data_IF_619594673735
#
_entry.id   IF_619594673735
#
_cell.length_a   1.000
_cell.length_b   1.000
_cell.length_c   1.000
_cell.angle_alpha   90.00
_cell.angle_beta   90.00
_cell.angle_gamma   90.00
#
_symmetry.space_group_name_H-M   'P 1'
#
loop_
_entity.id
_entity.type
_entity.pdbx_description
1 polymer ?
#
# COMPACT_ATOMS: atom_id res chain seq x y z
N UNK A 1 14.71 29.76 -18.91
CA UNK A 1 14.37 28.62 -17.83
C UNK A 1 16.14 28.31 -17.32
N UNK A 2 16.58 28.37 -16.19
CA UNK A 2 17.21 27.24 -15.69
C UNK A 2 17.72 26.00 -16.01
N UNK A 3 18.36 25.80 -16.88
CA UNK A 3 18.72 24.18 -16.86
C UNK A 3 19.06 23.55 -15.90
N UNK A 4 18.51 22.20 -15.47
CA UNK A 4 18.94 21.72 -14.31
C UNK A 4 19.48 20.75 -14.84
N UNK A 5 20.84 19.89 -14.00
CA UNK A 5 21.32 18.57 -14.12
C UNK A 5 20.63 17.50 -13.60
N UNK A 6 19.94 16.76 -14.56
CA UNK A 6 19.36 15.02 -13.95
C UNK A 6 20.36 14.64 -12.52
N UNK A 7 19.82 14.50 -11.40
CA UNK A 7 20.68 14.08 -10.02
C UNK A 7 21.34 12.27 -10.24
N UNK A 8 20.48 11.76 -11.36
CA UNK A 8 21.18 10.06 -11.60
C UNK A 8 21.79 10.33 -13.11
N UNK A 9 21.88 10.95 -14.12
CA UNK A 9 23.03 10.85 -15.09
C UNK A 9 23.53 11.79 -15.32
N UNK A 10 23.62 13.15 -14.42
CA UNK A 10 24.15 14.39 -14.86
C UNK A 10 23.58 15.03 -16.49
N UNK A 11 23.19 14.49 -17.02
CA UNK A 11 22.49 15.27 -18.25
C UNK A 11 21.56 16.45 -17.95
N UNK A 12 21.84 17.68 -18.91
CA UNK A 12 21.06 18.44 -18.74
C UNK A 12 19.28 18.04 -18.88
N UNK A 13 18.56 18.66 -18.45
CA UNK A 13 16.96 18.34 -18.39
C UNK A 13 16.62 19.72 -19.53
N UNK A 14 16.48 19.00 -20.73
CA UNK A 14 15.87 19.70 -21.81
C UNK A 14 14.05 19.14 -21.44
N UNK A 15 13.48 20.71 -21.72
CA UNK A 15 12.33 20.82 -21.64
C UNK A 15 11.43 20.25 -20.51
N UNK A 16 11.97 20.67 -19.66
CA UNK A 16 11.41 20.04 -17.95
C UNK A 16 9.53 19.93 -17.89
N UNK A 17 8.69 19.14 -17.51
CA UNK A 17 7.15 19.07 -16.87
C UNK A 17 6.98 20.11 -16.24
N UNK A 18 8.06 20.49 -15.28
CA UNK A 18 7.55 21.61 -14.04
C UNK A 18 9.08 21.80 -13.77
N UNK A 19 9.03 23.39 -13.15
CA UNK A 19 9.85 24.18 -12.40
C UNK A 19 10.94 23.40 -11.51
N UNK A 20 10.57 22.60 -11.25
CA UNK A 20 11.51 21.55 -9.70
C UNK A 20 11.62 20.18 -10.37
N UNK A 21 11.64 19.71 -11.67
CA UNK A 21 12.23 19.22 -11.92
C UNK A 21 13.50 18.36 -12.16
N UNK A 22 13.71 17.16 -11.10
CA UNK A 22 15.16 16.88 -10.52
C UNK A 22 15.66 15.48 -11.79
N UNK A 23 14.99 15.26 -12.64
CA UNK A 23 15.64 13.92 -12.73
C UNK A 23 14.80 13.46 -14.27
N UNK A 24 15.00 13.11 -15.24
CA UNK A 24 14.55 12.67 -16.53
C UNK A 24 13.87 11.94 -15.64
N UNK A 25 12.33 11.59 -17.16
CA UNK A 25 11.49 10.66 -16.58
C UNK A 25 12.11 9.10 -16.83
N UNK A 26 12.69 8.79 -17.86
CA UNK A 26 13.55 7.67 -17.96
C UNK A 26 14.35 7.50 -17.01
N UNK A 27 15.18 7.94 -16.18
CA UNK A 27 16.17 8.00 -15.10
C UNK A 27 15.40 7.71 -13.69
N UNK A 28 14.28 8.31 -13.56
CA UNK A 28 13.48 7.88 -12.75
C UNK A 28 12.58 6.91 -12.14
N UNK A 29 12.18 6.43 -13.94
CA UNK A 29 11.70 5.33 -13.76
C UNK A 29 12.61 4.18 -13.56
N UNK A 30 14.27 4.06 -14.24
CA UNK A 30 15.09 3.07 -13.80
C UNK A 30 15.11 3.16 -12.36
N UNK A 31 15.34 3.97 -11.59
CA UNK A 31 15.69 4.40 -9.89
C UNK A 31 14.97 4.62 -9.27
N UNK A 32 13.11 4.60 -9.70
CA UNK A 32 12.20 4.16 -8.78
C UNK A 32 12.18 3.69 -7.78
N UNK A 33 12.81 2.44 -7.18
CA UNK A 33 13.30 1.28 -6.37
C UNK A 33 13.66 2.13 -5.35
N UNK A 34 15.05 2.75 -5.83
CA UNK A 34 16.10 3.48 -5.23
C UNK A 34 15.69 4.85 -4.32
N UNK A 35 14.98 5.71 -5.24
CA UNK A 35 14.27 6.46 -4.68
C UNK A 35 13.21 6.65 -3.61
N UNK A 36 12.51 5.65 -3.72
CA UNK A 36 11.48 5.30 -2.71
C UNK A 36 11.81 4.37 -1.78
N UNK A 37 12.75 3.28 -1.41
CA UNK A 37 13.82 3.34 -0.48
C UNK A 37 14.49 4.78 0.00
N UNK A 38 15.04 5.65 -0.65
CA UNK A 38 15.89 6.91 0.12
C UNK A 38 14.48 7.52 0.62
N UNK A 39 13.63 7.82 -0.09
CA UNK A 39 12.86 8.54 0.10
C UNK A 39 11.77 8.02 2.01
N UNK A 40 11.77 6.63 1.93
CA UNK A 40 10.80 6.05 2.91
C UNK A 40 12.32 6.59 4.45
N UNK A 41 12.81 5.83 3.88
CA UNK A 41 14.31 6.04 5.10
C UNK A 41 14.14 7.42 5.68
N UNK A 42 14.65 8.62 4.93
CA UNK A 42 14.92 10.26 5.25
C UNK A 42 13.10 10.39 5.89
N UNK A 43 12.11 10.02 5.56
CA UNK A 43 10.63 10.64 5.74
C UNK A 43 10.45 8.94 7.16
N UNK A 44 11.16 9.06 7.83
CA UNK A 44 10.90 7.99 8.77
C UNK A 44 9.53 8.19 9.72
N UNK A 45 9.78 9.55 10.22
CA UNK A 45 9.29 9.98 11.10
C UNK A 45 7.51 10.48 10.66
N UNK A 46 7.84 10.96 9.08
CA UNK A 46 6.25 11.32 8.51
C UNK A 46 6.00 9.96 8.21
N UNK A 47 6.00 8.82 8.34
CA UNK A 47 5.52 7.23 8.09
C UNK A 47 5.03 7.04 9.19
N UNK A 48 5.52 7.13 10.05
CA UNK A 48 5.57 7.06 11.74
C UNK A 48 4.09 7.57 12.22
N UNK A 49 4.32 9.33 11.96
CA UNK A 49 3.14 9.95 12.28
C UNK A 49 1.43 9.42 11.65
N UNK A 50 1.51 9.18 10.11
CA UNK A 50 1.15 8.93 9.18
C UNK A 50 0.26 7.71 10.09
N UNK A 51 0.73 6.37 10.09
CA UNK A 51 0.53 5.14 10.88
C UNK A 51 -0.18 5.43 12.55
N UNK A 52 0.48 6.48 12.96
CA UNK A 52 -0.38 6.56 14.29
C UNK A 52 -1.53 7.57 14.11
N UNK A 53 -2.15 8.30 12.81
CA UNK A 53 -3.07 8.84 12.94
C UNK A 53 -4.01 7.81 12.10
N UNK A 54 -3.81 6.77 11.14
CA UNK A 54 -4.48 5.82 11.04
C UNK A 54 -4.50 4.72 11.95
N UNK A 55 -3.67 4.63 12.54
CA UNK A 55 -4.02 3.81 14.54
C UNK A 55 -5.64 4.78 15.10
N UNK A 56 -5.37 5.80 15.13
CA UNK A 56 -6.06 6.63 15.95
C UNK A 56 -7.50 6.73 15.30
N UNK A 57 -7.13 6.51 13.79
CA UNK A 57 -8.72 7.13 13.34
C UNK A 57 -9.34 5.77 12.86
N UNK A 58 -8.63 4.36 13.14
CA UNK A 58 -9.47 2.98 13.05
C UNK A 58 -8.79 2.20 13.93
N UNK A 59 -8.86 2.19 15.22
CA UNK A 59 -8.48 1.67 16.12
C UNK A 59 -8.82 0.33 15.99
N UNK A 60 -10.38 0.25 15.77
CA UNK A 60 -11.28 -1.28 15.52
C UNK A 60 -10.49 -2.32 14.73
N UNK A 61 -9.74 -1.60 13.55
CA UNK A 61 -9.57 -2.17 12.29
C UNK A 61 -8.20 -2.97 12.90
N UNK A 62 -7.39 -1.71 13.52
CA UNK A 62 -5.50 -2.58 14.18
C UNK A 62 -6.32 -3.38 15.45
N UNK A 63 -7.50 -3.42 16.13
CA UNK A 63 -7.32 -4.77 17.04
C UNK A 63 -7.86 -6.26 16.11
N UNK A 64 -9.12 -5.84 15.36
CA UNK A 64 -9.60 -6.88 14.67
C UNK A 64 -8.19 -7.76 13.54
N UNK A 65 -7.46 -6.63 13.13
CA UNK A 65 -5.69 -7.34 12.48
C UNK A 65 -5.00 -7.94 13.72
N UNK A 66 -5.07 -7.77 15.01
CA UNK A 66 -4.16 -8.26 16.08
C UNK A 66 -4.62 -9.40 16.33
N UNK A 67 -6.19 -9.34 16.78
CA UNK A 67 -6.39 -10.97 17.60
C UNK A 67 -6.92 -11.81 16.20
N UNK A 68 -6.89 -11.29 14.92
CA UNK A 68 -6.83 -12.41 13.88
C UNK A 68 -5.49 -13.05 13.53
N UNK A 69 -4.71 -12.48 14.12
CA UNK A 69 -3.33 -13.09 13.41
C UNK A 69 -3.30 -14.67 13.87
N UNK A 70 -3.61 -15.27 14.84
CA UNK A 70 -3.25 -16.63 15.19
C UNK A 70 -4.71 -17.54 14.49
N UNK A 71 -5.85 -17.33 13.93
CA UNK A 71 -6.81 -17.90 13.66
C UNK A 71 -6.45 -18.16 12.09
N UNK A 72 -6.28 -19.58 12.11
CA UNK A 72 -6.25 -20.26 10.68
C UNK A 72 -7.35 -19.85 9.64
N UNK A 73 -7.12 -19.75 8.48
CA UNK A 73 -7.48 -19.12 6.70
C UNK A 73 -8.03 -20.67 6.96
N UNK A 74 -9.32 -20.68 6.21
CA UNK A 74 -10.06 -21.87 5.85
C UNK A 74 -9.44 -22.66 4.56
N UNK A 75 -9.48 -24.05 4.18
CA UNK A 75 -8.94 -24.35 2.80
C UNK A 75 -9.71 -23.99 1.39
N UNK A 76 -10.65 -22.80 1.66
CA UNK A 76 -11.25 -22.71 0.52
C UNK A 76 -11.89 -21.11 0.86
N UNK A 77 -12.39 -20.66 -0.38
CA UNK A 77 -13.20 -19.38 -0.58
C UNK A 77 -14.66 -19.81 -0.02
N UNK A 78 -15.09 -18.72 0.62
CA UNK A 78 -16.54 -19.08 1.21
C UNK A 78 -17.47 -18.84 0.32
N UNK A 79 -17.60 -17.75 -0.69
CA UNK A 79 -18.20 -17.47 -1.83
C UNK A 79 -17.75 -18.19 -3.03
N UNK A 80 -16.85 -18.60 -3.26
CA UNK A 80 -16.53 -19.34 -5.05
C UNK A 80 -16.09 -21.09 -4.69
N UNK A 81 -15.86 -21.16 -3.53
CA UNK A 81 -15.26 -22.59 -3.15
C UNK A 81 -13.65 -22.60 -3.74
N UNK A 82 -12.65 -21.26 -4.34
CA UNK A 82 -11.75 -21.56 -4.97
C UNK A 82 -10.35 -21.69 -3.78
N UNK A 83 -9.36 -22.64 -3.48
CA UNK A 83 -8.72 -23.01 -2.56
C UNK A 83 -7.37 -22.42 -2.94
N UNK A 84 -6.77 -21.28 -4.06
CA UNK A 84 -5.93 -20.09 -4.31
C UNK A 84 -5.94 -19.01 -3.99
N UNK A 85 -4.73 -17.90 -3.23
CA UNK A 85 -4.95 -16.87 -3.42
C UNK A 85 -6.24 -16.40 -2.30
N UNK A 86 -6.00 -17.60 -1.07
CA UNK A 86 -6.76 -17.18 -0.23
C UNK A 86 -6.51 -15.58 0.92
N UNK A 87 -7.35 -14.81 1.25
CA UNK A 87 -7.09 -13.83 2.19
C UNK A 87 -8.67 -13.58 3.44
N UNK A 88 -8.12 -13.17 4.13
CA UNK A 88 -8.66 -13.22 5.37
C UNK A 88 -9.63 -11.98 5.14
N UNK A 89 -10.91 -11.79 5.51
CA UNK A 89 -11.66 -11.26 5.70
C UNK A 89 -12.41 -10.50 6.52
N UNK A 90 -12.31 -9.03 6.95
CA UNK A 90 -13.48 -8.71 8.37
C UNK A 90 -14.88 -8.36 8.27
N UNK A 91 -15.51 -9.09 7.90
CA UNK A 91 -17.12 -8.28 7.35
C UNK A 91 -17.61 -7.69 8.26
N UNK A 92 -17.46 -7.32 9.72
CA UNK A 92 -17.16 -6.45 10.46
C UNK A 92 -15.91 -6.10 11.44
N UNK A 93 -15.65 -5.03 11.69
CA UNK A 93 -14.51 -4.73 12.15
C UNK A 93 -14.70 -5.06 13.86
N UNK A 94 -15.83 -4.34 14.26
CA UNK A 94 -16.57 -4.65 15.57
C UNK A 94 -15.94 -5.87 15.95
N UNK A 95 -16.06 -7.20 15.41
CA UNK A 95 -15.99 -8.18 15.61
C UNK A 95 -14.89 -8.97 15.40
N UNK A 96 -13.89 -8.62 16.15
CA UNK A 96 -12.20 -8.69 15.54
C UNK A 96 -12.06 -10.55 15.41
N UNK A 97 -12.42 -11.43 15.89
CA UNK A 97 -12.77 -12.52 15.81
C UNK A 97 -13.59 -13.41 14.62
N UNK A 98 -14.57 -12.66 14.32
CA UNK A 98 -15.17 -13.06 12.99
C UNK A 98 -14.73 -12.51 11.65
N UNK A 99 -13.85 -13.81 11.25
CA UNK A 99 -13.66 -13.89 9.72
C UNK A 99 -13.90 -14.90 8.81
N UNK A 100 -14.05 -14.23 7.89
CA UNK A 100 -14.33 -15.48 6.30
C UNK A 100 -13.08 -15.47 5.51
N UNK A 101 -12.58 -16.36 5.44
CA UNK A 101 -11.57 -16.64 4.38
C UNK A 101 -12.49 -16.78 2.78
N UNK A 102 -11.96 -16.31 1.73
CA UNK A 102 -11.92 -15.45 0.51
C UNK A 102 -10.94 -15.66 -0.13
N UNK A 103 -10.91 -15.94 -1.71
CA UNK A 103 -9.93 -15.15 -2.45
C UNK A 103 -10.12 -14.55 -3.11
N UNK A 104 -8.89 -13.92 -3.37
CA UNK A 104 -8.71 -12.45 -3.70
C UNK A 104 -9.60 -11.89 -4.59
N UNK A 105 -10.26 -12.52 -5.12
CA UNK A 105 -10.70 -12.34 -6.70
C UNK A 105 -12.25 -11.69 -5.53
N UNK A 106 -12.76 -12.75 -5.06
CA UNK A 106 -13.97 -12.24 -4.18
C UNK A 106 -13.99 -11.43 -3.10
N UNK A 107 -12.56 -10.85 -2.34
CA UNK A 107 -12.40 -10.38 -1.37
C UNK A 107 -12.13 -8.61 -1.99
N UNK A 108 -12.10 -8.56 -3.40
CA UNK A 108 -11.80 -7.13 -3.69
C UNK A 108 -13.16 -6.94 -4.17
N UNK A 109 -14.10 -8.03 -4.52
CA UNK A 109 -15.43 -7.72 -5.16
C UNK A 109 -16.28 -7.21 -3.90
N UNK A 110 -15.86 -7.81 -2.47
CA UNK A 110 -16.97 -7.20 -1.20
C UNK A 110 -15.90 -5.39 -1.16
N UNK A 111 -14.72 -5.41 -0.79
CA UNK A 111 -14.85 -4.00 -1.06
C UNK A 111 -14.78 -3.06 -2.03
N UNK A 112 -15.14 -3.35 -3.14
CA UNK A 112 -15.73 -2.28 -4.30
C UNK A 112 -17.00 -2.31 -4.12
N UNK A 113 -18.25 -3.47 -4.04
CA UNK A 113 -19.13 -3.27 -3.88
C UNK A 113 -19.93 -2.63 -2.77
N UNK A 114 -19.15 -2.30 -1.95
CA UNK A 114 -19.51 -1.05 -0.85
C UNK A 114 -18.86 0.20 -1.44
N UNK A 115 -18.63 0.77 -2.26
CA UNK A 115 -17.74 2.10 -2.48
C UNK A 115 -18.82 3.02 -3.29
#
# INVERSE_FOLDING_TARGET
MILKNCEYCNEKIENPTSNGQKYHKKCFIKNRKRYLNRFRFENKEYFKNTDKKRHQKYPEKLLARNKSRTIKKNSSCEICGLKKELEKHHPDYSKPLHIITLCKKCHRRIHNDNS
#
